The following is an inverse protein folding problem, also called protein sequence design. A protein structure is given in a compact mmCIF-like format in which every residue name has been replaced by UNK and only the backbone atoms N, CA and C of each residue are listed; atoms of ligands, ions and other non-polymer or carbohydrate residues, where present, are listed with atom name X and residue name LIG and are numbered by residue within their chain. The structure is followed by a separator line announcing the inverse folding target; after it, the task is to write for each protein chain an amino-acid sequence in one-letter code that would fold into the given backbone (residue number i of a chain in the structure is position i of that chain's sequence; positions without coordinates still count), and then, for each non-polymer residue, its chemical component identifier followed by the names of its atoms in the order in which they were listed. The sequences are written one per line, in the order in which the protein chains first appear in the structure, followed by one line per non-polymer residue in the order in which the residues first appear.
data_IF_847281648036
#
_entry.id   IF_847281648036
#
_cell.length_a   1.000
_cell.length_b   1.000
_cell.length_c   1.000
_cell.angle_alpha   90.00
_cell.angle_beta   90.00
_cell.angle_gamma   90.00
#
_symmetry.space_group_name_H-M   'P 1'
#
loop_
_entity.id
_entity.type
_entity.pdbx_description
1 polymer ?
#
# COMPACT_ATOMS: atom_id res chain seq x y z
N UNK A 1 32.56 8.25 -33.81
CA UNK A 1 32.59 7.93 -31.95
C UNK A 1 32.17 8.70 -30.89
N UNK A 2 32.04 10.08 -31.15
CA UNK A 2 31.18 10.78 -30.73
C UNK A 2 29.94 11.41 -30.42
N UNK A 3 29.45 10.57 -31.29
CA UNK A 3 27.54 10.68 -31.79
C UNK A 3 27.24 9.54 -31.07
N UNK A 4 27.43 8.42 -30.84
CA UNK A 4 27.58 6.79 -30.45
C UNK A 4 26.87 7.05 -29.28
N UNK A 5 28.00 8.09 -28.40
CA UNK A 5 28.13 8.27 -27.06
C UNK A 5 26.66 8.96 -26.58
N UNK A 6 26.33 10.00 -27.64
CA UNK A 6 25.25 10.98 -27.21
C UNK A 6 24.17 9.92 -27.20
N UNK A 7 23.95 8.85 -28.21
CA UNK A 7 22.93 7.82 -28.27
C UNK A 7 22.70 7.19 -27.52
N UNK A 8 23.90 6.84 -26.63
CA UNK A 8 23.57 5.73 -25.21
C UNK A 8 22.89 6.58 -23.88
N UNK A 9 23.31 7.84 -23.51
CA UNK A 9 22.82 8.83 -22.85
C UNK A 9 21.65 9.04 -23.14
N UNK A 10 20.76 8.98 -24.16
CA UNK A 10 19.40 9.51 -24.01
C UNK A 10 18.74 8.36 -24.15
N UNK A 11 18.95 6.90 -24.04
CA UNK A 11 18.61 5.97 -23.36
C UNK A 11 17.80 5.70 -21.82
N UNK A 12 19.04 5.65 -21.27
CA UNK A 12 18.56 6.06 -20.07
C UNK A 12 17.79 6.93 -19.47
N UNK A 13 17.48 7.68 -19.84
CA UNK A 13 16.08 8.83 -19.37
C UNK A 13 14.99 8.22 -19.51
N UNK A 14 14.82 7.11 -20.42
CA UNK A 14 13.37 5.93 -20.27
C UNK A 14 13.19 5.31 -18.91
N UNK A 15 13.64 5.55 -18.02
CA UNK A 15 13.27 5.07 -16.91
C UNK A 15 11.98 5.08 -16.35
N UNK A 16 11.60 3.68 -16.35
CA UNK A 16 9.81 3.54 -15.75
C UNK A 16 9.29 4.75 -14.89
N UNK A 17 8.29 5.56 -15.52
CA UNK A 17 7.36 6.37 -14.47
C UNK A 17 6.42 5.37 -13.60
N UNK A 18 6.64 4.75 -12.43
CA UNK A 18 6.06 3.76 -11.67
C UNK A 18 5.23 5.01 -10.69
N UNK A 19 3.77 5.51 -11.80
CA UNK A 19 2.92 6.17 -11.21
C UNK A 19 1.85 5.53 -10.05
N UNK A 20 2.05 5.33 -9.27
CA UNK A 20 1.36 4.57 -7.86
C UNK A 20 0.03 5.25 -7.61
N UNK A 21 -0.79 5.64 -9.01
CA UNK A 21 -2.58 5.76 -8.95
C UNK A 21 -2.86 4.59 -8.53
N UNK A 22 -3.85 4.93 -7.29
CA UNK A 22 -4.46 3.27 -6.75
C UNK A 22 -5.27 3.25 -7.94
N UNK A 23 -5.53 2.35 -8.47
CA UNK A 23 -6.44 2.14 -9.67
C UNK A 23 -7.14 0.68 -9.09
N UNK A 24 -8.51 1.88 -8.97
CA UNK A 24 -9.61 0.38 -8.92
C UNK A 24 -9.51 -0.42 -9.99
N UNK A 25 -9.35 -1.51 -9.66
CA UNK A 25 -9.10 -2.74 -10.48
C UNK A 25 -10.63 -3.09 -11.13
N UNK A 26 -10.47 -2.71 -12.27
CA UNK A 26 -12.27 -3.09 -13.08
C UNK A 26 -12.70 -4.20 -12.53
N UNK A 27 -12.26 -5.23 -12.30
CA UNK A 27 -12.63 -6.59 -11.32
C UNK A 27 -13.56 -6.11 -9.88
N UNK A 28 -13.87 -4.79 -9.22
CA UNK A 28 -14.31 -4.54 -8.00
C UNK A 28 -13.37 -5.04 -7.17
N UNK A 29 -11.98 -5.13 -7.23
CA UNK A 29 -11.14 -5.19 -6.31
C UNK A 29 -10.49 -3.66 -6.12
N UNK A 30 -10.12 -3.68 -4.63
CA UNK A 30 -10.13 -2.17 -4.25
C UNK A 30 -8.22 -2.73 -3.51
N UNK A 31 -7.54 -2.16 -4.77
CA UNK A 31 -5.97 -2.44 -4.52
C UNK A 31 -5.19 -1.37 -3.88
N UNK A 32 -4.72 -1.56 -2.69
CA UNK A 32 -3.86 -0.47 -1.89
C UNK A 32 -2.10 -1.39 -1.87
N UNK A 33 -1.62 0.12 -1.83
CA UNK A 33 -0.31 -0.08 -1.14
C UNK A 33 -0.02 0.00 0.28
N UNK A 34 0.51 -1.58 0.98
CA UNK A 34 -0.13 -1.69 2.53
C UNK A 34 1.43 -1.89 2.81
N UNK A 35 2.00 -1.17 4.13
CA UNK A 35 3.26 -1.69 4.75
C UNK A 35 2.75 -2.38 5.83
N UNK A 36 3.37 -3.72 5.69
CA UNK A 36 2.95 -4.67 6.63
C UNK A 36 3.92 -4.17 8.05
N UNK A 37 3.04 -4.27 9.48
CA UNK A 37 4.23 -4.01 10.59
C UNK A 37 5.79 -5.36 10.83
N UNK A 38 6.33 -4.54 10.91
CA UNK A 38 7.74 -5.29 10.99
C UNK A 38 8.31 -5.37 9.23
N UNK A 39 7.76 -4.84 8.52
CA UNK A 39 8.78 -4.34 7.16
C UNK A 39 8.65 -3.25 6.64
N UNK A 40 9.85 -2.46 5.89
CA UNK A 40 9.65 -1.54 5.08
C UNK A 40 9.72 -1.59 3.86
N UNK A 41 9.32 -3.10 3.59
CA UNK A 41 8.66 -3.07 1.86
C UNK A 41 7.77 -3.01 1.47
N UNK A 42 6.94 -1.91 0.57
CA UNK A 42 5.24 -1.65 0.51
C UNK A 42 4.67 -2.80 -0.28
N UNK A 43 3.88 -4.03 -0.45
CA UNK A 43 3.52 -4.85 -1.35
C UNK A 43 2.04 -4.08 -2.00
N UNK A 44 1.47 -4.46 -2.73
CA UNK A 44 0.50 -4.44 -3.79
C UNK A 44 -0.87 -5.12 -3.04
N UNK A 45 -1.64 -5.30 -2.14
CA UNK A 45 -2.88 -5.97 -1.44
C UNK A 45 -3.53 -5.77 -2.21
N UNK A 46 -4.53 -6.65 -2.98
CA UNK A 46 -5.89 -6.29 -3.73
C UNK A 46 -7.14 -7.02 -3.25
N UNK A 47 -7.83 -6.55 -2.53
CA UNK A 47 -9.28 -7.42 -1.27
C UNK A 47 -10.29 -6.67 -2.36
N UNK A 48 -11.24 -7.44 -1.89
CA UNK A 48 -12.71 -7.09 -2.34
C UNK A 48 -13.35 -5.78 -1.55
N UNK A 49 -14.26 -5.16 -1.47
CA UNK A 49 -15.00 -4.32 -0.71
C UNK A 49 -15.87 -5.42 0.93
N UNK A 50 -15.55 -6.27 0.49
CA UNK A 50 -16.54 -7.16 1.96
C UNK A 50 -15.41 -7.43 2.47
N UNK A 51 -14.34 -8.08 1.91
CA UNK A 51 -12.74 -8.46 3.12
C UNK A 51 -12.37 -7.18 3.91
N UNK A 52 -12.66 -5.60 3.14
CA UNK A 52 -12.42 -4.64 3.47
C UNK A 52 -13.49 -3.94 4.57
N UNK A 53 -14.83 -3.98 4.39
CA UNK A 53 -15.50 -3.97 5.52
C UNK A 53 -15.49 -4.60 6.96
N UNK A 54 -14.91 -6.08 6.72
CA UNK A 54 -14.98 -7.24 7.59
C UNK A 54 -13.25 -6.49 7.96
N UNK A 55 -12.27 -6.09 7.58
CA UNK A 55 -11.47 -6.21 8.39
C UNK A 55 -11.54 -4.85 8.93
N UNK A 56 -12.20 -3.82 8.25
CA UNK A 56 -12.98 -2.46 9.29
C UNK A 56 -13.49 -2.91 10.81
N UNK A 57 -14.40 -3.49 10.41
CA UNK A 57 -14.95 -4.25 11.46
C UNK A 57 -14.58 -5.01 12.76
N UNK A 58 -13.56 -6.15 12.73
CA UNK A 58 -12.31 -6.57 13.33
C UNK A 58 -11.74 -5.52 13.98
N UNK A 59 -10.81 -4.58 13.22
CA UNK A 59 -10.14 -3.58 13.65
C UNK A 59 -10.85 -2.80 14.34
N UNK A 60 -11.64 -1.94 14.38
CA UNK A 60 -12.73 -1.28 15.36
C UNK A 60 -13.37 -1.99 16.73
N UNK A 61 -13.13 -3.36 16.58
CA UNK A 61 -13.60 -3.76 17.57
C UNK A 61 -12.37 -4.10 18.65
N UNK A 62 -11.12 -4.87 17.81
CA UNK A 62 -10.02 -4.73 18.83
C UNK A 62 -9.50 -3.37 19.49
N UNK A 63 -9.50 -2.18 18.66
CA UNK A 63 -9.43 -0.51 19.00
C UNK A 63 -9.96 -0.66 20.09
N UNK A 64 -11.66 -1.31 20.62
CA UNK A 64 -11.89 -0.67 21.68
C UNK A 64 -11.69 -1.08 22.60
N UNK A 65 -11.28 -2.84 22.49
CA UNK A 65 -11.03 -3.90 23.55
C UNK A 65 -9.85 -2.81 24.39
N UNK A 66 -8.89 -2.40 23.58
CA UNK A 66 -7.87 -1.93 24.07
C UNK A 66 -7.71 -0.48 24.59
N UNK A 67 -9.04 0.41 23.91
CA UNK A 67 -9.11 1.41 24.85
C UNK A 67 -9.89 1.10 26.30
N UNK A 68 -10.89 0.24 26.20
CA UNK A 68 -11.35 -0.43 27.81
C UNK A 68 -10.30 -0.84 28.45
N UNK A 69 -9.35 -1.81 28.03
CA UNK A 69 -8.45 -2.51 28.69
C UNK A 69 -7.44 -1.09 29.34
N UNK A 70 -6.64 -0.03 28.68
CA UNK A 70 -5.88 0.86 29.02
C UNK A 70 -6.61 1.81 29.95
N UNK A 71 -7.54 1.50 29.79
CA UNK A 71 -8.56 2.84 31.26
C UNK A 71 -8.43 2.17 32.37
N UNK A 72 -8.06 0.96 32.44
CA UNK A 72 -8.57 -0.13 33.70
C UNK A 72 -7.26 -0.60 34.39
N UNK A 73 -5.70 0.00 33.58
CA UNK A 73 -4.27 -0.19 33.92
C UNK A 73 -3.59 1.37 35.07
N UNK A 74 -4.88 1.88 34.61
CA UNK A 74 -4.78 3.24 35.57
C UNK A 74 -5.31 3.08 36.59
N UNK A 75 -5.16 2.57 37.97
CA UNK A 75 -5.51 2.69 39.32
C UNK A 75 -4.54 1.72 40.06
#
# INVERSE_FOLDING_TARGET
MRFLMLALVGLVLSGCANSGKEQASNDGLICKMEKPTGSNIATRVCRTPEQIAALEKEGKQGIRDIQRNSTNTIK
#
